data_IF_536013899411
#
_entry.id   IF_536013899411
#
_cell.length_a   1.000
_cell.length_b   1.000
_cell.length_c   1.000
_cell.angle_alpha   90.00
_cell.angle_beta   90.00
_cell.angle_gamma   90.00
#
_symmetry.space_group_name_H-M   'P 1'
#
loop_
_entity.id
_entity.type
_entity.pdbx_description
1 polymer ?
#
# COMPACT_ATOMS: atom_id res chain seq x y z
N UNK A 1 14.35 1.62 -6.95
CA UNK A 1 13.98 1.29 -7.60
C UNK A 1 12.66 0.37 -7.41
N UNK A 2 12.45 -0.45 -6.63
CA UNK A 2 11.64 -1.33 -6.07
C UNK A 2 10.79 -0.96 -5.03
N UNK A 3 11.09 -0.17 -4.19
CA UNK A 3 10.85 1.00 -2.77
C UNK A 3 10.25 1.76 -3.92
N UNK A 4 10.42 2.62 -4.45
CA UNK A 4 10.09 3.71 -5.39
C UNK A 4 8.90 3.61 -6.09
N UNK A 5 8.70 2.24 -6.87
CA UNK A 5 7.62 1.62 -7.31
C UNK A 5 6.89 1.74 -6.33
N UNK A 6 6.97 0.79 -5.14
CA UNK A 6 5.97 0.53 -4.19
C UNK A 6 4.74 1.56 -3.36
N UNK A 7 6.15 2.92 -3.22
CA UNK A 7 5.47 4.00 -2.96
C UNK A 7 4.31 4.75 -3.48
N UNK A 8 4.83 4.44 -4.64
CA UNK A 8 4.33 5.34 -6.18
C UNK A 8 2.82 4.18 -6.43
N UNK A 9 2.60 3.29 -6.26
CA UNK A 9 1.23 2.51 -6.60
C UNK A 9 0.37 2.96 -5.36
N UNK A 10 1.10 3.04 -3.80
CA UNK A 10 0.11 2.99 -2.59
C UNK A 10 0.08 1.38 -2.85
N UNK A 11 1.28 0.77 -2.79
CA UNK A 11 1.13 -0.46 -2.60
C UNK A 11 0.69 -1.61 -1.19
N UNK A 12 1.89 -2.81 -1.27
CA UNK A 12 1.39 -3.15 0.26
C UNK A 12 2.33 -3.20 0.93
N UNK A 13 2.02 -2.93 2.22
CA UNK A 13 2.98 -2.96 3.51
C UNK A 13 3.92 -4.18 3.64
N UNK A 14 3.05 -5.28 3.24
CA UNK A 14 4.05 -6.27 2.96
C UNK A 14 5.36 -6.03 2.24
N UNK A 15 5.14 -5.77 1.23
CA UNK A 15 6.36 -4.80 -0.04
C UNK A 15 7.25 -4.61 0.99
N UNK A 16 7.26 -3.93 2.28
CA UNK A 16 7.88 -3.23 3.01
C UNK A 16 8.89 -4.18 3.67
N UNK A 17 8.43 -5.24 4.34
CA UNK A 17 8.76 -6.36 4.71
C UNK A 17 9.46 -7.28 4.15
N UNK A 18 9.18 -7.43 3.28
CA UNK A 18 9.86 -8.50 1.94
C UNK A 18 11.09 -7.65 1.49
N UNK A 19 11.23 -6.17 1.11
CA UNK A 19 12.46 -5.66 0.52
C UNK A 19 13.52 -5.71 1.85
N UNK A 20 13.11 -5.44 3.17
CA UNK A 20 14.33 -5.44 3.92
C UNK A 20 14.76 -6.17 4.14
N UNK A 21 13.90 -8.07 4.06
CA UNK A 21 14.51 -8.96 3.96
C UNK A 21 15.23 -9.33 2.90
N UNK A 22 14.63 -8.70 1.85
CA UNK A 22 15.74 -9.17 0.92
C UNK A 22 17.13 -8.57 1.03
N UNK A 23 17.25 -7.01 1.38
CA UNK A 23 18.24 -6.53 1.50
C UNK A 23 19.06 -6.67 2.49
N UNK A 24 18.55 -7.31 3.54
CA UNK A 24 19.32 -8.27 4.34
C UNK A 24 20.11 -9.32 3.64
N UNK A 25 18.96 -10.32 3.37
CA UNK A 25 19.70 -11.49 2.05
C UNK A 25 20.85 -11.52 1.31
N UNK A 26 20.89 -10.01 1.05
CA UNK A 26 21.62 -9.73 -0.03
C UNK A 26 22.70 -8.33 0.26
N UNK A 27 23.00 -8.68 1.73
CA UNK A 27 23.84 -7.94 2.32
C UNK A 27 24.30 -6.04 1.90
N UNK A 28 22.28 -5.71 1.77
CA UNK A 28 22.33 -4.65 1.20
C UNK A 28 21.82 -3.53 2.40
N UNK A 29 22.36 -2.25 2.94
CA UNK A 29 22.32 -1.97 4.07
C UNK A 29 21.40 -0.77 3.74
N UNK A 30 19.85 -1.47 3.88
CA UNK A 30 18.77 -0.79 3.48
C UNK A 30 17.68 -0.88 4.84
N UNK A 31 17.23 0.38 5.03
CA UNK A 31 16.53 0.52 6.48
C UNK A 31 14.86 1.16 6.42
N UNK A 32 14.86 1.17 7.34
CA UNK A 32 13.25 1.83 7.27
C UNK A 32 13.58 3.40 7.14
N UNK A 33 14.59 3.90 7.76
CA UNK A 33 15.09 5.57 6.98
C UNK A 33 15.09 5.50 5.67
N UNK A 34 15.95 4.96 4.94
CA UNK A 34 15.50 4.75 3.31
C UNK A 34 13.98 4.85 2.74
N UNK A 35 13.41 3.51 3.58
CA UNK A 35 11.31 3.90 3.50
C UNK A 35 11.03 5.22 3.21
N UNK A 36 11.13 5.75 4.52
CA UNK A 36 10.69 6.98 4.84
C UNK A 36 11.37 8.31 3.83
N UNK A 37 12.40 7.89 4.07
CA UNK A 37 13.17 8.92 2.71
C UNK A 37 12.61 9.20 1.83
N UNK A 38 12.59 7.77 1.31
CA UNK A 38 11.60 7.33 -0.46
C UNK A 38 10.39 8.22 -0.35
N UNK A 39 9.51 7.66 0.73
CA UNK A 39 8.18 7.74 0.80
C UNK A 39 7.42 9.65 0.59
N UNK A 40 8.84 10.27 1.44
CA UNK A 40 8.44 11.33 1.46
C UNK A 40 8.76 12.58 0.07
N UNK A 41 9.76 11.03 -0.59
CA UNK A 41 9.92 12.07 -2.11
C UNK A 41 9.42 11.54 -3.17
N UNK A 42 9.03 10.29 -3.29
CA UNK A 42 8.35 9.86 -4.15
C UNK A 42 6.26 10.12 -4.22
N UNK A 43 6.26 10.52 -5.26
CA UNK A 43 4.45 10.58 -5.27
C UNK A 43 3.84 9.82 -5.62
N UNK A 44 2.13 9.93 -4.96
CA UNK A 44 1.69 8.34 -5.13
C UNK A 44 0.88 8.95 -6.76
N UNK A 45 1.24 7.87 -8.21
CA UNK A 45 1.18 8.25 -9.50
C UNK A 45 0.07 6.92 -9.48
N UNK A 46 -0.43 5.78 -8.59
CA UNK A 46 -1.75 5.35 -9.03
C UNK A 46 -2.26 5.11 -7.75
N UNK A 47 -3.81 4.66 -8.01
CA UNK A 47 -4.60 4.85 -7.12
C UNK A 47 -5.86 3.68 -7.35
N UNK A 48 -6.08 2.75 -6.84
CA UNK A 48 -7.22 1.44 -7.28
C UNK A 48 -7.88 0.98 -6.12
N UNK A 49 -8.80 0.33 -6.75
CA UNK A 49 -9.70 -0.26 -5.57
C UNK A 49 -8.80 -1.09 -4.67
N UNK A 50 -9.10 -1.19 -3.01
CA UNK A 50 -10.48 -0.71 -2.43
C UNK A 50 -10.11 0.74 -1.92
N UNK A 51 -9.11 2.07 -2.64
CA UNK A 51 -8.79 2.90 -1.68
C UNK A 51 -9.48 4.11 -3.10
N UNK A 52 -10.28 3.48 -4.22
CA UNK A 52 -11.01 4.55 -4.84
C UNK A 52 -11.74 3.30 -5.32
N UNK A 53 -13.03 4.09 -5.88
CA UNK A 53 -14.27 3.39 -6.53
C UNK A 53 -14.03 3.61 -8.46
N UNK A 54 -12.80 4.49 -8.96
CA UNK A 54 -13.02 4.61 -10.25
C UNK A 54 -12.20 3.55 -11.09
N UNK A 55 -11.34 3.12 -9.80
CA UNK A 55 -10.45 2.19 -11.04
C UNK A 55 -9.95 0.94 -10.20
N UNK A 56 -9.99 0.11 -10.96
CA UNK A 56 -9.66 -1.39 -10.49
C UNK A 56 -8.56 -1.79 -11.33
N UNK A 57 -7.27 -2.64 -10.75
CA UNK A 57 -6.39 -3.61 -10.94
C UNK A 57 -6.27 -3.76 -12.80
N UNK A 58 -7.40 -3.95 -13.57
CA UNK A 58 -7.36 -3.98 -14.95
C UNK A 58 -7.27 -3.15 -15.47
N UNK A 59 -7.94 -1.78 -15.03
CA UNK A 59 -7.28 -0.41 -15.45
C UNK A 59 -5.43 0.02 -15.38
N UNK A 60 -5.07 -0.56 -14.09
CA UNK A 60 -3.62 -0.53 -14.37
C UNK A 60 -2.91 -1.61 -15.74
N UNK A 61 -3.35 -2.62 -16.17
CA UNK A 61 -3.07 -3.13 -17.07
C UNK A 61 -3.24 -2.38 -18.33
N UNK A 62 -4.40 -1.89 -18.79
CA UNK A 62 -5.11 -0.91 -19.70
C UNK A 62 -4.48 0.36 -19.90
N UNK A 63 -3.27 1.29 -19.14
CA UNK A 63 -2.76 1.97 -18.42
C UNK A 63 -1.31 1.51 -19.07
N UNK A 64 -0.84 0.43 -19.33
CA UNK A 64 0.23 -0.20 -19.81
C UNK A 64 0.99 -0.46 -18.20
N UNK A 65 0.50 -0.87 -17.36
CA UNK A 65 0.63 -1.84 -16.42
C UNK A 65 1.77 -0.75 -15.28
N UNK A 66 2.93 -1.90 -14.96
CA UNK A 66 3.79 -1.59 -13.91
C UNK A 66 5.07 -0.55 -14.66
N UNK A 67 5.27 -0.82 -16.05
CA UNK A 67 6.12 -0.58 -17.03
C UNK A 67 5.98 1.18 -16.82
N UNK A 68 4.50 1.46 -17.48
CA UNK A 68 4.17 2.67 -17.62
C UNK A 68 3.86 3.68 -16.02
N UNK A 69 3.61 2.97 -14.50
CA UNK A 69 4.48 3.75 -13.41
C UNK A 69 5.88 4.13 -13.77
N UNK A 70 6.54 2.94 -13.52
CA UNK A 70 8.18 3.34 -13.94
C UNK A 70 8.33 4.15 -14.95
N UNK A 71 7.93 4.33 -16.26
CA UNK A 71 7.49 5.20 -17.07
C UNK A 71 7.74 6.98 -16.76
N UNK A 72 6.75 6.80 -16.01
CA UNK A 72 6.46 8.34 -14.80
C UNK A 72 7.22 8.39 -13.89
N UNK A 73 7.91 7.72 -13.36
CA UNK A 73 8.75 7.71 -12.49
C UNK A 73 10.09 8.24 -12.42
N UNK A 74 10.40 7.47 -13.88
CA UNK A 74 11.82 8.19 -14.73
C UNK A 74 11.62 9.09 -15.42
N UNK A 75 10.55 9.82 -16.30
CA UNK A 75 10.14 10.90 -16.69
C UNK A 75 10.24 11.97 -15.88
N UNK A 76 9.63 11.37 -14.15
CA UNK A 76 10.17 12.59 -12.89
C UNK A 76 11.55 12.72 -12.29
N UNK A 77 12.64 11.81 -12.99
CA UNK A 77 14.00 11.31 -12.38
C UNK A 77 13.55 10.65 -11.09
N UNK A 78 13.27 10.25 -10.93
CA UNK A 78 13.27 9.32 -9.62
C UNK A 78 13.70 7.45 -9.43
N UNK A 79 14.11 7.62 -11.14
CA UNK A 79 14.66 5.97 -11.00
C UNK A 79 16.07 5.96 -11.65
N UNK A 80 16.77 4.97 -11.03
CA UNK A 80 18.03 4.75 -11.71
C UNK A 80 17.73 3.34 -12.89
N UNK A 81 18.07 4.30 -13.82
CA UNK A 81 17.60 3.55 -15.28
C UNK A 81 19.01 2.74 -15.53
N UNK A 82 19.71 3.14 -15.71
CA UNK A 82 21.66 2.62 -16.00
C UNK A 82 21.13 0.90 -15.62
N UNK A 83 20.70 0.41 -14.56
CA UNK A 83 20.65 -0.78 -13.60
C UNK A 83 20.38 -1.82 -14.56
N UNK A 84 21.13 -3.03 -14.45
CA UNK A 84 20.47 -3.99 -15.15
C UNK A 84 19.15 -4.70 -14.64
N UNK A 85 18.42 -5.51 -15.68
CA UNK A 85 16.65 -5.99 -15.24
C UNK A 85 16.68 -7.81 -16.17
N UNK A 86 16.50 -8.65 -14.79
CA UNK A 86 16.03 -10.19 -15.77
C UNK A 86 15.83 -9.73 -16.55
N UNK A 87 15.42 -9.06 -17.44
CA UNK A 87 14.58 -9.62 -19.01
C UNK A 87 15.82 -8.79 -19.91
N UNK A 88 16.01 -7.24 -19.06
CA UNK A 88 16.91 -6.74 -20.46
C UNK A 88 18.33 -6.10 -19.91
N UNK A 89 19.01 -5.82 -20.39
CA UNK A 89 20.79 -4.62 -19.79
C UNK A 89 20.61 -4.38 -18.97
N UNK A 90 19.27 -3.12 -19.32
CA UNK A 90 18.90 -1.98 -18.20
C UNK A 90 17.84 -1.33 -18.12
N UNK A 91 17.24 -0.96 -16.96
CA UNK A 91 16.13 -0.63 -16.73
C UNK A 91 15.70 0.59 -17.97
N UNK A 92 16.20 1.11 -18.55
CA UNK A 92 15.95 2.39 -19.46
C UNK A 92 15.58 1.26 -20.94
N UNK A 93 16.41 0.40 -21.01
CA UNK A 93 16.23 -0.55 -22.57
C UNK A 93 14.65 -0.99 -22.18
N UNK A 94 14.34 -1.46 -20.75
CA UNK A 94 13.36 -2.15 -20.66
C UNK A 94 11.99 -0.95 -20.43
N UNK A 95 11.80 -0.02 -20.17
CA UNK A 95 10.79 1.16 -20.72
C UNK A 95 11.13 1.43 -21.90
N UNK A 96 11.97 1.40 -22.55
CA UNK A 96 12.17 2.14 -24.23
C UNK A 96 11.15 0.62 -25.11
N UNK A 97 11.24 -0.64 -24.58
CA UNK A 97 10.53 -1.80 -25.02
C UNK A 97 8.95 -1.69 -24.68
N UNK A 98 8.62 -1.09 -23.10
CA UNK A 98 7.46 -1.66 -22.34
C UNK A 98 6.75 -0.29 -22.27
N UNK A 99 7.14 0.55 -21.79
CA UNK A 99 6.50 1.39 -21.64
C UNK A 99 5.82 2.36 -22.70
N UNK A 100 4.22 2.39 -22.48
CA UNK A 100 3.14 1.96 -23.92
C UNK A 100 3.49 3.77 -23.96
N UNK A 101 4.10 5.04 -23.48
CA UNK A 101 3.86 6.15 -24.06
C UNK A 101 5.93 5.74 -24.75
N UNK A 102 6.43 5.03 -24.89
CA UNK A 102 7.97 4.91 -25.43
C UNK A 102 7.69 4.87 -26.66
N UNK A 103 7.47 3.10 -26.30
CA UNK A 103 7.32 2.25 -27.41
C UNK A 103 6.05 2.19 -28.46
N UNK A 104 6.80 2.08 -29.80
CA UNK A 104 6.07 2.40 -31.23
C UNK A 104 5.53 0.70 -31.58
N UNK A 105 5.84 -0.20 -30.18
CA UNK A 105 5.69 -1.49 -30.88
C UNK A 105 3.88 -1.99 -30.71
N UNK A 106 3.26 -2.32 -31.86
CA UNK A 106 2.03 -2.59 -32.31
C UNK A 106 1.64 -4.25 -31.11
N UNK A 107 2.59 -4.86 -31.28
CA UNK A 107 2.49 -6.40 -30.21
C UNK A 107 2.09 -6.03 -28.73
N UNK A 108 3.14 -5.14 -28.07
CA UNK A 108 3.28 -4.64 -26.83
C UNK A 108 1.61 -3.68 -26.55
N UNK A 109 1.71 -2.72 -27.39
CA UNK A 109 0.34 -2.12 -26.84
C UNK A 109 -0.28 -2.96 -27.12
N UNK A 110 -1.09 -3.96 -28.13
CA UNK A 110 -2.13 -4.91 -27.88
C UNK A 110 -2.39 -5.84 -26.96
N UNK A 111 -0.96 -6.08 -26.35
CA UNK A 111 -0.95 -6.75 -24.74
C UNK A 111 -2.00 -5.89 -23.88
N UNK A 112 -1.39 -4.86 -23.85
CA UNK A 112 -2.30 -3.70 -22.75
C UNK A 112 -3.29 -3.44 -22.96
N UNK A 113 -3.92 -3.93 -24.26
CA UNK A 113 -5.42 -3.40 -23.90
C UNK A 113 -6.01 -5.13 -24.31
N UNK A 114 -5.51 -6.44 -23.74
CA UNK A 114 -6.17 -6.95 -23.64
C UNK A 114 -7.34 -7.34 -22.65
N UNK A 115 -7.92 -7.87 -22.27
CA UNK A 115 -9.24 -7.65 -21.00
C UNK A 115 -8.61 -9.03 -19.87
N UNK A 116 -8.98 -9.16 -18.58
CA UNK A 116 -8.43 -9.71 -17.72
C UNK A 116 -8.60 -11.67 -18.07
N UNK A 117 -7.61 -12.15 -18.55
CA UNK A 117 -8.34 -13.78 -18.51
C UNK A 117 -8.84 -13.82 -20.00
N UNK A 118 -8.65 -12.99 -20.62
CA UNK A 118 -9.67 -13.25 -21.84
C UNK A 118 -10.99 -13.04 -22.04
N UNK A 119 -11.62 -12.71 -21.02
CA UNK A 119 -13.00 -12.67 -20.37
C UNK A 119 -13.16 -11.02 -21.21
N UNK A 120 -14.60 -11.03 -21.79
CA UNK A 120 -15.02 -9.93 -22.54
C UNK A 120 -14.78 -8.48 -21.55
N UNK A 121 -14.49 -7.53 -22.53
CA UNK A 121 -14.37 -6.44 -22.00
C UNK A 121 -15.70 -5.78 -21.45
N UNK A 122 -15.93 -4.77 -20.55
CA UNK A 122 -17.73 -4.51 -19.36
C UNK A 122 -17.44 -3.04 -20.44
N UNK A 123 -17.54 -3.40 -22.07
CA UNK A 123 -17.69 -1.92 -22.81
C UNK A 123 -18.96 -2.73 -23.34
N UNK A 124 -20.04 -1.86 -22.86
CA UNK A 124 -21.50 -2.32 -23.49
C UNK A 124 -22.09 -2.92 -24.90
N UNK A 125 -22.72 -4.23 -24.76
CA UNK A 125 -22.75 -4.71 -26.05
C UNK A 125 -21.64 -5.47 -26.49
N UNK A 126 -20.56 -5.00 -26.11
CA UNK A 126 -19.50 -5.83 -26.50
C UNK A 126 -18.65 -7.25 -26.40
N UNK A 127 -18.76 -8.65 -27.13
CA UNK A 127 -18.14 -9.63 -26.80
C UNK A 127 -16.29 -9.63 -27.11
N UNK A 128 -15.96 -8.41 -27.11
CA UNK A 128 -14.28 -8.18 -27.18
C UNK A 128 -13.72 -8.47 -26.04
N UNK A 129 -12.50 -9.09 -26.17
CA UNK A 129 -11.61 -9.46 -24.95
C UNK A 129 -10.58 -8.22 -24.86
N UNK A 130 -10.48 -7.61 -25.72
CA UNK A 130 -9.68 -6.55 -25.60
C UNK A 130 -10.43 -5.04 -26.19
N UNK A 131 -9.76 -4.22 -25.12
CA UNK A 131 -10.31 -2.84 -25.03
C UNK A 131 -10.01 -1.73 -26.29
N UNK A 132 -10.80 -1.15 -26.95
CA UNK A 132 -10.44 -0.19 -27.99
C UNK A 132 -9.05 0.28 -28.25
N UNK A 133 -8.93 1.34 -26.52
CA UNK A 133 -7.69 1.78 -26.88
C UNK A 133 -7.23 1.59 -25.43
N UNK A 134 -5.59 2.04 -25.43
CA UNK A 134 -5.15 2.28 -24.10
C UNK A 134 -5.50 3.45 -22.95
N UNK A 135 -5.48 3.15 -21.89
CA UNK A 135 -5.56 4.52 -20.89
C UNK A 135 -4.12 5.55 -21.20
N UNK A 136 -3.98 6.72 -21.92
CA UNK A 136 -2.92 7.14 -21.97
C UNK A 136 -3.36 8.74 -21.05
N UNK A 137 -4.18 8.67 -20.01
CA UNK A 137 -4.42 10.27 -19.61
C UNK A 137 -3.39 9.80 -18.22
N UNK A 138 -2.67 10.67 -18.11
CA UNK A 138 -1.87 10.98 -16.88
C UNK A 138 -1.61 12.17 -16.05
N UNK A 139 -2.99 12.74 -16.62
CA UNK A 139 -3.73 13.99 -15.66
C UNK A 139 -4.82 13.42 -14.79
N UNK A 140 -5.77 12.71 -15.51
CA UNK A 140 -7.21 12.51 -14.27
C UNK A 140 -6.69 10.55 -14.46
N UNK A 141 -6.24 9.84 -15.31
CA UNK A 141 -6.23 8.19 -15.56
C UNK A 141 -5.88 7.62 -14.27
N UNK A 142 -5.97 6.07 -14.68
CA UNK A 142 -5.75 5.64 -13.39
C UNK A 142 -4.15 5.56 -13.00
N UNK A 143 -3.40 5.72 -14.03
CA UNK A 143 -1.41 6.08 -13.72
C UNK A 143 -1.37 7.57 -14.05
N UNK A 144 -0.73 8.44 -13.18
CA UNK A 144 -0.39 9.66 -13.42
C UNK A 144 0.42 10.30 -13.66
N UNK A 145 0.78 11.22 -14.26
CA UNK A 145 2.46 12.05 -14.25
C UNK A 145 2.66 12.70 -12.88
N UNK A 146 3.69 12.67 -12.33
CA UNK A 146 4.54 13.41 -10.81
C UNK A 146 3.54 14.71 -11.04
N UNK A 147 3.25 15.12 -12.43
CA UNK A 147 2.65 16.96 -11.41
C UNK A 147 1.03 16.68 -11.28
N UNK A 148 0.31 15.36 -11.86
CA UNK A 148 -1.14 15.43 -11.55
C UNK A 148 -1.54 14.16 -10.59
N UNK A 149 -0.42 13.92 -9.69
CA UNK A 149 -0.11 12.88 -8.82
C UNK A 149 -0.73 12.91 -7.73
N UNK A 150 -1.57 11.71 -6.99
CA UNK A 150 -2.86 11.96 -6.00
C UNK A 150 -2.30 12.34 -4.99
N UNK A 151 -1.14 12.26 -4.42
CA UNK A 151 -0.49 12.61 -3.51
C UNK A 151 1.23 13.04 -3.65
N UNK A 152 1.53 14.38 -3.28
CA UNK A 152 3.07 14.71 -3.37
C UNK A 152 3.91 13.94 -2.69
N UNK A 153 3.47 12.87 -1.70
CA UNK A 153 4.22 12.24 -0.45
C UNK A 153 3.14 10.89 -1.15
N UNK A 154 4.23 10.05 -0.63
CA UNK A 154 3.72 8.14 -1.42
C UNK A 154 2.83 7.75 -0.77
N UNK A 155 2.02 6.90 -1.28
CA UNK A 155 1.30 6.09 -0.39
C UNK A 155 1.26 5.07 0.18
N UNK A 156 2.72 5.11 1.09
CA UNK A 156 2.97 4.28 2.15
C UNK A 156 3.74 5.51 2.96
N UNK A 157 3.73 5.27 4.57
CA UNK A 157 4.41 6.08 5.43
C UNK A 157 4.99 5.40 6.50
N UNK A 158 5.77 6.14 6.76
CA UNK A 158 6.28 5.49 8.02
C UNK A 158 6.30 6.19 9.22
N UNK A 159 5.58 5.60 10.62
CA UNK A 159 5.88 6.42 11.73
C UNK A 159 6.23 6.15 12.64
N UNK A 160 7.00 6.65 13.66
CA UNK A 160 7.49 6.39 14.81
C UNK A 160 7.20 7.24 15.88
N UNK A 161 7.23 6.80 16.89
CA UNK A 161 6.92 7.26 18.49
C UNK A 161 7.07 6.09 19.80
N UNK A 162 6.67 6.62 20.68
CA UNK A 162 7.12 5.96 21.99
C UNK A 162 6.72 4.20 21.95
N UNK A 163 5.37 4.01 21.13
CA UNK A 163 5.24 3.14 20.97
C UNK A 163 5.54 1.68 20.24
N UNK A 164 6.11 2.75 19.14
CA UNK A 164 6.81 2.54 17.99
C UNK A 164 8.07 2.59 18.06
N UNK A 165 9.28 2.80 18.49
CA UNK A 165 10.47 2.98 18.78
C UNK A 165 11.22 2.41 17.26
N UNK A 166 11.21 1.53 17.08
CA UNK A 166 11.77 1.00 15.91
C UNK A 166 10.94 1.13 14.31
N UNK A 167 9.76 2.11 14.72
CA UNK A 167 9.18 2.70 13.55
C UNK A 167 7.93 1.68 13.24
N UNK A 168 6.69 2.14 13.08
CA UNK A 168 5.52 0.95 12.19
C UNK A 168 5.38 2.23 11.03
N UNK A 169 4.55 1.30 9.83
CA UNK A 169 3.80 1.77 8.48
C UNK A 169 2.69 2.06 8.58
N UNK A 170 2.28 2.94 7.57
CA UNK A 170 0.63 3.24 7.42
C UNK A 170 0.20 3.25 5.72
N UNK A 171 -0.23 2.68 5.31
CA UNK A 171 -0.77 3.05 4.02
C UNK A 171 -1.85 3.95 3.99
N UNK A 172 -0.91 5.50 3.71
CA UNK A 172 -1.83 6.72 3.35
C UNK A 172 -2.51 6.93 2.34
N UNK A 173 -2.39 5.70 1.29
CA UNK A 173 -3.40 5.61 0.07
C UNK A 173 -4.63 5.58 0.11
N UNK A 174 -4.64 4.71 1.48
CA UNK A 174 -5.88 4.21 1.91
C UNK A 174 -7.02 4.63 2.94
N UNK A 175 -6.01 5.77 3.18
CA UNK A 175 -6.46 7.04 4.71
C UNK A 175 -7.52 7.78 4.22
N UNK A 176 -8.40 8.51 4.90
CA UNK A 176 -9.26 9.65 4.86
C UNK A 176 -8.84 10.58 4.93
N UNK A 177 -8.34 11.86 4.83
CA UNK A 177 -7.76 12.51 4.97
C UNK A 177 -8.46 13.75 6.33
N UNK A 178 -9.62 13.11 6.08
CA UNK A 178 -10.39 13.36 7.63
C UNK A 178 -10.10 12.75 9.16
N UNK A 179 -8.31 12.01 8.81
CA UNK A 179 -8.25 11.29 9.95
C UNK A 179 -6.63 10.91 9.83
N UNK A 180 -6.14 11.28 8.74
CA UNK A 180 -4.43 11.54 8.73
C UNK A 180 -4.19 12.16 10.46
N UNK A 181 -4.36 12.90 11.03
CA UNK A 181 -4.33 13.13 12.55
C UNK A 181 -5.82 12.89 13.57
N UNK A 182 -4.98 12.09 14.40
CA UNK A 182 -5.99 10.73 14.89
C UNK A 182 -6.01 11.09 16.42
N UNK A 183 -6.40 11.27 17.17
CA UNK A 183 -6.59 10.55 18.96
C UNK A 183 -7.99 9.67 19.36
N UNK A 184 -7.31 9.03 20.01
CA UNK A 184 -8.37 7.67 20.23
C UNK A 184 -8.47 7.45 21.89
N UNK A 185 -9.06 6.47 22.15
CA UNK A 185 -8.98 5.55 23.57
C UNK A 185 -8.84 4.65 23.04
N UNK A 186 -7.54 3.67 23.76
CA UNK A 186 -7.15 2.02 23.44
C UNK A 186 -8.18 1.37 23.82
N UNK A 187 -8.53 -0.04 22.89
CA UNK A 187 -9.59 -0.61 22.54
C UNK A 187 -8.24 -2.22 22.27
N UNK A 188 -7.86 -2.97 23.44
CA UNK A 188 -6.66 -3.61 23.33
C UNK A 188 -7.21 -4.78 23.19
N UNK A 189 -7.02 -5.71 22.83
CA UNK A 189 -7.02 -7.28 22.05
C UNK A 189 -5.59 -7.87 22.01
N UNK A 190 -5.88 -8.82 22.62
CA UNK A 190 -4.72 -10.03 22.71
C UNK A 190 -4.11 -10.81 21.22
N UNK A 191 -5.04 -10.70 20.34
CA UNK A 191 -5.48 -11.50 19.03
C UNK A 191 -6.20 -11.01 17.98
N UNK A 192 -5.69 -11.32 16.48
CA UNK A 192 -7.17 -10.48 15.80
C UNK A 192 -8.37 -11.58 15.89
N UNK A 193 -8.46 -12.56 16.38
CA UNK A 193 -10.04 -13.23 16.64
C UNK A 193 -10.90 -12.76 17.52
N UNK A 194 -9.88 -12.43 18.91
CA UNK A 194 -10.59 -11.21 19.80
C UNK A 194 -10.87 -9.48 19.19
N UNK A 195 -10.19 -9.17 18.20
CA UNK A 195 -10.45 -8.18 18.01
C UNK A 195 -11.87 -8.17 16.69
N UNK A 196 -12.00 -9.43 15.75
CA UNK A 196 -13.35 -9.28 15.41
C UNK A 196 -14.19 -9.43 15.79
N UNK A 197 -13.83 -10.50 16.98
CA UNK A 197 -15.51 -10.72 18.20
C UNK A 197 -15.86 -9.26 18.64
N UNK A 198 -15.00 -8.43 19.09
CA UNK A 198 -15.26 -7.30 19.54
C UNK A 198 -16.06 -6.00 18.78
N UNK A 199 -15.45 -6.18 17.48
CA UNK A 199 -16.17 -4.98 16.46
C UNK A 199 -17.20 -5.81 16.04
N UNK A 200 -17.58 -6.98 15.88
CA UNK A 200 -18.74 -7.51 15.85
C UNK A 200 -19.59 -7.15 16.89
N UNK A 201 -19.11 -7.59 17.66
CA UNK A 201 -20.02 -7.57 18.78
C UNK A 201 -20.27 -5.94 19.78
N UNK A 202 -19.96 -4.73 18.52
CA UNK A 202 -20.24 -3.74 18.49
C UNK A 202 -19.56 -3.14 20.40
N UNK A 203 -18.50 -3.60 20.66
CA UNK A 203 -17.60 -3.28 21.55
C UNK A 203 -16.57 -1.85 21.13
N UNK A 204 -16.30 -2.49 20.15
CA UNK A 204 -15.91 -0.90 19.22
C UNK A 204 -16.50 0.00 19.04
N UNK A 205 -16.17 1.49 19.58
CA UNK A 205 -16.91 2.54 19.28
C UNK A 205 -16.18 3.72 18.27
N UNK A 206 -16.69 4.56 17.68
CA UNK A 206 -16.36 5.78 17.13
C UNK A 206 -15.28 6.20 18.38
N UNK A 207 -14.07 6.43 17.52
CA UNK A 207 -13.04 7.25 18.53
C UNK A 207 -12.44 6.15 19.11
N UNK A 208 -12.22 5.29 18.66
CA UNK A 208 -11.11 4.06 19.34
C UNK A 208 -10.13 3.40 18.32
N UNK A 209 -8.97 3.27 19.33
CA UNK A 209 -7.78 2.60 18.31
C UNK A 209 -7.50 1.48 18.95
N UNK A 210 -8.49 0.49 18.08
CA UNK A 210 -7.83 -0.90 18.07
C UNK A 210 -7.08 -0.98 18.45
N UNK A 211 -6.26 -1.33 19.14
CA UNK A 211 -4.89 -2.46 19.56
C UNK A 211 -4.79 -3.94 19.48
N UNK A 212 -4.19 -3.96 18.01
CA UNK A 212 -4.23 -5.83 18.36
C UNK A 212 -2.61 -6.27 18.27
N UNK A 213 -2.06 -6.96 19.25
CA UNK A 213 -1.08 -7.01 20.20
C UNK A 213 -1.07 -8.90 19.65
N UNK A 214 0.67 -9.31 20.00
CA UNK A 214 1.44 -10.45 20.03
C UNK A 214 0.50 -11.24 18.46
N UNK A 215 0.98 -10.54 17.48
CA UNK A 215 0.66 -11.05 15.95
C UNK A 215 1.72 -10.39 14.82
N UNK A 216 2.92 -10.26 15.83
CA UNK A 216 4.05 -10.14 14.94
C UNK A 216 4.80 -11.53 15.12
N UNK A 217 6.35 -11.37 14.43
CA UNK A 217 7.16 -12.80 13.69
C UNK A 217 7.19 -13.17 15.30
N UNK A 218 7.31 -13.47 16.55
CA UNK A 218 7.11 -13.98 18.01
C UNK A 218 6.43 -14.25 18.03
N UNK A 219 5.05 -13.33 18.14
CA UNK A 219 4.06 -13.20 19.12
C UNK A 219 3.22 -13.83 18.18
N UNK A 220 2.95 -13.76 17.02
CA UNK A 220 1.96 -14.09 16.59
C UNK A 220 2.07 -15.87 15.73
N UNK A 221 1.33 -16.11 15.07
CA UNK A 221 1.36 -17.34 13.99
C UNK A 221 1.84 -16.82 12.52
N UNK A 222 3.41 -16.45 12.84
CA UNK A 222 4.13 -15.70 11.60
C UNK A 222 3.40 -14.77 10.86
N UNK A 223 3.21 -13.71 12.15
CA UNK A 223 2.73 -12.29 11.52
C UNK A 223 1.56 -12.32 10.43
N UNK A 224 0.73 -12.58 11.24
CA UNK A 224 -0.75 -12.52 10.58
C UNK A 224 -1.22 -11.13 9.85
N UNK A 225 -1.95 -11.21 9.28
CA UNK A 225 -2.57 -10.29 8.01
C UNK A 225 -3.70 -9.96 8.70
N UNK A 226 -3.77 -8.78 9.22
CA UNK A 226 -5.08 -8.01 10.08
C UNK A 226 -6.49 -7.60 9.23
N UNK A 227 -6.55 -8.83 8.24
CA UNK A 227 -7.72 -8.43 6.84
C UNK A 227 -8.89 -8.48 7.73
N UNK A 228 -9.55 -9.00 8.23
CA UNK A 228 -10.72 -9.46 8.84
C UNK A 228 -11.00 -7.91 9.98
N UNK A 229 -10.45 -7.66 10.39
CA UNK A 229 -10.49 -6.20 11.55
C UNK A 229 -10.45 -5.11 10.88
N UNK A 230 -9.72 -4.88 9.61
CA UNK A 230 -10.12 -3.58 8.95
C UNK A 230 -11.54 -4.01 7.89
N UNK A 231 -11.60 -4.89 7.40
CA UNK A 231 -12.58 -5.01 6.58
C UNK A 231 -14.26 -5.45 7.03
N UNK A 232 -14.19 -5.79 8.92
CA UNK A 232 -15.24 -5.25 9.56
C UNK A 232 -15.74 -4.12 10.56
N UNK A 233 -14.46 -3.38 10.75
CA UNK A 233 -14.57 -1.99 10.86
C UNK A 233 -15.23 -1.08 9.88
N UNK A 234 -14.68 -1.18 8.17
CA UNK A 234 -15.37 -0.44 7.51
C UNK A 234 -16.69 -1.10 7.33
N UNK A 235 -17.17 -2.46 7.10
CA UNK A 235 -18.45 -2.72 7.25
C UNK A 235 -19.69 -2.12 8.67
N UNK A 236 -19.26 -2.11 9.91
CA UNK A 236 -19.59 -1.35 10.80
C UNK A 236 -19.75 0.47 10.43
N UNK A 237 -19.40 0.80 9.55
CA UNK A 237 -19.22 1.80 9.25
C UNK A 237 -18.53 2.74 10.01
N UNK A 238 -17.78 2.38 10.81
CA UNK A 238 -16.34 2.96 11.63
C UNK A 238 -14.92 3.04 10.88
N UNK A 239 -15.08 3.07 9.32
CA UNK A 239 -13.38 3.35 8.84
C UNK A 239 -12.92 4.58 8.54
N UNK A 240 -13.83 5.62 8.90
CA UNK A 240 -13.27 6.72 9.52
C UNK A 240 -13.17 7.42 10.83
N UNK A 241 -13.77 6.39 11.42
CA UNK A 241 -13.81 6.92 13.07
C UNK A 241 -13.14 6.25 13.59
N UNK A 242 -12.02 5.08 13.39
CA UNK A 242 -11.64 4.09 13.82
C UNK A 242 -10.32 4.38 13.47
N UNK A 243 -9.31 4.17 14.35
CA UNK A 243 -8.28 3.67 13.63
C UNK A 243 -7.21 2.46 14.03
N UNK A 244 -6.64 1.39 13.87
CA UNK A 244 -6.46 -0.32 13.91
C UNK A 244 -4.85 0.14 13.68
N UNK A 245 -3.96 -0.39 15.10
CA UNK A 245 -2.51 -0.77 15.52
C UNK A 245 -2.45 -1.89 15.93
N UNK A 246 -1.49 -2.62 15.70
CA UNK A 246 -0.93 -4.04 15.27
C UNK A 246 0.52 -3.73 15.07
N UNK A 247 1.58 -4.94 16.01
CA UNK A 247 2.61 -5.56 15.73
C UNK A 247 2.73 -6.74 14.37
N UNK A 248 1.46 -6.93 14.09
CA UNK A 248 0.78 -8.22 12.80
C UNK A 248 1.33 -6.72 11.50
N UNK A 249 0.80 -7.63 10.56
CA UNK A 249 0.41 -7.03 8.92
C UNK A 249 -0.56 -7.03 8.29
N UNK A 250 -0.44 -5.79 7.18
CA UNK A 250 -1.86 -5.75 6.80
C UNK A 250 -2.01 -6.36 5.46
N UNK A 251 -3.05 -6.67 4.95
CA UNK A 251 -3.13 -6.54 3.24
C UNK A 251 -2.78 -5.80 2.53
N UNK A 252 -2.62 -5.97 1.13
CA UNK A 252 -2.88 -4.71 0.53
C UNK A 252 -4.31 -4.40 0.47
N UNK A 253 -4.70 -5.44 0.44
CA UNK A 253 -6.52 -4.32 0.19
C UNK A 253 -7.07 -3.88 1.37
N UNK A 254 -6.32 -3.52 2.15
CA UNK A 254 -6.53 -2.68 3.26
C UNK A 254 -6.95 -1.31 3.06
N UNK A 255 -7.61 -0.66 3.65
CA UNK A 255 -8.05 0.65 4.20
C UNK A 255 -8.37 1.40 4.88
N UNK A 256 -8.74 2.86 5.55
CA UNK A 256 -8.94 3.19 6.52
C UNK A 256 -7.20 3.44 7.24
N UNK A 257 -7.43 4.09 8.74
CA UNK A 257 -6.41 4.74 9.17
C UNK A 257 -5.76 2.96 9.94
N UNK A 258 -4.68 2.50 8.90
CA UNK A 258 -4.19 1.52 10.03
C UNK A 258 -2.78 1.01 9.82
N UNK A 259 -1.99 0.82 11.03
CA UNK A 259 -0.96 0.82 11.17
C UNK A 259 -0.80 -0.45 11.40
N UNK A 260 0.30 -0.82 10.95
CA UNK A 260 0.85 -2.17 11.40
C UNK A 260 2.98 -2.42 11.06
N UNK A 261 2.78 -2.99 11.62
CA UNK A 261 4.72 -3.62 11.85
C UNK A 261 4.89 -2.60 13.10
N UNK A 262 4.36 -2.65 13.55
CA UNK A 262 4.96 -1.71 15.19
C UNK A 262 6.43 -2.71 15.90
N UNK A 263 7.05 -2.36 15.74
CA UNK A 263 8.35 -2.43 16.03
C UNK A 263 9.14 -1.51 17.37
N UNK A 264 9.62 -2.43 18.17
CA UNK A 264 9.08 -3.71 19.16
C UNK A 264 7.85 -4.36 19.07
N UNK A 265 7.84 -5.78 19.08
CA UNK A 265 6.36 -6.53 19.07
C UNK A 265 6.18 -6.33 20.31
N UNK A 266 4.96 -6.88 20.95
CA UNK A 266 4.71 -7.15 21.97
C UNK A 266 5.62 -8.02 22.70
N UNK A 267 5.73 -9.20 21.74
CA UNK A 267 6.89 -10.55 22.39
C UNK A 267 7.86 -10.18 22.55
N UNK A 268 8.84 -8.93 22.01
CA UNK A 268 10.28 -8.99 22.32
C UNK A 268 10.47 -7.54 23.49
N UNK A 269 9.17 -7.80 23.92
CA UNK A 269 8.95 -6.31 25.05
C UNK A 269 8.53 -4.85 24.57
N UNK A 270 8.47 -5.16 23.38
CA UNK A 270 7.96 -3.47 22.71
C UNK A 270 6.96 -2.54 23.35
N UNK A 271 6.46 -1.86 23.15
CA UNK A 271 5.80 -0.91 24.64
C UNK A 271 4.48 -1.01 24.24
N UNK A 272 4.21 -1.56 22.65
CA UNK A 272 2.67 -2.07 22.29
C UNK A 272 2.28 -2.78 23.09
N UNK A 273 3.12 -3.83 23.92
CA UNK A 273 2.60 -4.59 25.20
C UNK A 273 2.30 -4.40 26.50
N UNK A 274 2.36 -2.56 26.54
CA UNK A 274 1.99 -2.12 27.86
C UNK A 274 0.55 -1.25 27.90
N UNK A 275 0.56 -1.13 26.27
CA UNK A 275 -1.16 -0.14 26.12
C UNK A 275 -1.90 -0.74 27.18
N UNK A 276 -2.64 0.04 27.83
CA UNK A 276 -3.79 -0.32 28.43
C UNK A 276 -4.98 0.00 28.04
N UNK A 277 -6.57 -0.92 28.39
CA UNK A 277 -7.65 -0.25 27.97
C UNK A 277 -8.10 0.81 28.34
N UNK A 278 -8.45 1.99 27.45
CA UNK A 278 -8.44 3.36 27.80
C UNK A 278 -7.54 4.31 27.45
N UNK A 279 -6.16 3.96 27.36
CA UNK A 279 -5.22 4.68 27.43
C UNK A 279 -5.82 6.00 26.23
N UNK A 280 -4.87 7.02 25.76
CA UNK A 280 -5.12 8.23 25.01
C UNK A 280 -4.22 7.99 23.60
N UNK A 281 -4.35 7.46 22.53
CA UNK A 281 -3.74 7.28 21.45
C UNK A 281 -3.28 8.49 20.65
N UNK A 282 -2.00 9.21 20.03
CA UNK A 282 -2.14 10.05 18.97
C UNK A 282 -1.04 9.63 18.19
N UNK A 283 -1.63 9.89 17.00
CA UNK A 283 -1.30 9.14 15.77
C UNK A 283 -1.48 10.58 14.94
N UNK A 284 -0.09 10.87 14.35
CA UNK A 284 -0.02 12.29 13.35
C UNK A 284 0.93 12.12 12.56
#
# INVERSE_FOLDING_TARGET
NAMTLDIAMGGSTNTILHQLAIAREAEIDFTMADVDRISRSVPQLCKVAPNTNKFHIEDVHRAGGIMAILGELDRGGLLHTDVPTVHAPSMKHALDQWDVVRTQDEAVRKFYMAGPAGIPTQVAFSQSTRWPSLDLDRAEGCIRSVTHAYSKEGGLAVLTGNIALDGCVVKTAGVDESILVFEGSAHVTESQDEAVENILGGKVKAGDVVIVRYEGPKGGPGMQEMLYPTSYIKSQGLGKACALLTDGRFSGGTSGLSIGHVSPEAAEGGLIGLAAEGDTLEIN
#
